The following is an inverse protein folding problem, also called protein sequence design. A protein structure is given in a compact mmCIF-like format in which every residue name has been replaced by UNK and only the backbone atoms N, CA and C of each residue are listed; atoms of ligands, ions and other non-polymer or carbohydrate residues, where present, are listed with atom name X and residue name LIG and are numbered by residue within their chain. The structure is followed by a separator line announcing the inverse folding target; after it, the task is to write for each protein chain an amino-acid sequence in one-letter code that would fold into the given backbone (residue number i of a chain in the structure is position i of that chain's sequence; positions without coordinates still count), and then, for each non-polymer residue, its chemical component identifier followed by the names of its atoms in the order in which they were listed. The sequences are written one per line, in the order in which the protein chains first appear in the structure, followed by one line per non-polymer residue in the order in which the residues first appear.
data_IF_581240052975
#
_entry.id   IF_581240052975
#
_cell.length_a   1.000
_cell.length_b   1.000
_cell.length_c   1.000
_cell.angle_alpha   90.00
_cell.angle_beta   90.00
_cell.angle_gamma   90.00
#
_symmetry.space_group_name_H-M   'P 1'
#
loop_
_entity.id
_entity.type
_entity.pdbx_description
1 polymer ?
#
# COMPACT_ATOMS: atom_id res chain seq x y z
N UNK A 1 19.55 26.30 13.20
CA UNK A 1 20.79 26.91 12.43
C UNK A 1 21.54 25.74 12.98
N UNK A 2 22.05 24.93 11.73
CA UNK A 2 22.77 23.78 11.99
C UNK A 2 24.29 24.20 12.61
N UNK A 3 24.61 23.44 13.76
CA UNK A 3 26.20 24.18 14.31
C UNK A 3 26.93 22.66 14.00
N UNK A 4 28.44 22.94 13.14
CA UNK A 4 29.23 21.60 12.76
C UNK A 4 29.44 21.00 14.00
N UNK A 5 29.30 20.84 15.33
CA UNK A 5 29.73 20.30 16.60
C UNK A 5 28.35 19.69 16.79
N UNK A 6 27.44 20.31 16.06
CA UNK A 6 26.24 18.73 15.97
C UNK A 6 26.43 18.09 14.80
N UNK A 7 26.90 18.42 13.71
CA UNK A 7 26.84 17.87 12.18
C UNK A 7 28.04 16.73 12.71
N UNK A 8 29.06 17.15 13.71
CA UNK A 8 30.17 16.12 14.28
C UNK A 8 29.61 14.89 14.56
N UNK A 9 28.23 15.09 15.49
CA UNK A 9 27.82 14.17 16.25
C UNK A 9 27.40 12.85 15.65
N UNK A 10 26.59 13.68 14.02
CA UNK A 10 25.65 12.76 13.51
C UNK A 10 26.50 11.17 13.42
N UNK A 11 25.31 10.15 13.30
CA UNK A 11 26.01 8.85 12.84
C UNK A 11 26.07 9.01 11.57
N UNK A 12 26.06 9.64 10.62
CA UNK A 12 25.90 9.47 9.28
C UNK A 12 27.41 10.27 8.73
N UNK A 13 27.96 11.12 9.75
CA UNK A 13 28.87 11.93 9.72
C UNK A 13 29.76 10.88 10.05
N UNK A 14 29.84 9.82 11.18
CA UNK A 14 30.97 9.09 11.78
C UNK A 14 31.14 8.22 10.81
N UNK A 15 30.12 7.66 10.51
CA UNK A 15 30.40 6.35 9.05
C UNK A 15 31.05 7.42 7.86
N UNK A 16 30.30 8.33 7.59
CA UNK A 16 31.28 8.97 6.03
C UNK A 16 33.14 9.46 7.00
N UNK A 17 33.17 9.36 7.51
CA UNK A 17 34.71 9.66 8.06
C UNK A 17 35.62 8.08 8.35
N UNK A 18 34.36 7.82 8.97
CA UNK A 18 35.57 6.33 9.08
C UNK A 18 35.31 5.42 7.72
N UNK A 19 34.71 5.46 6.84
CA UNK A 19 34.40 5.30 5.44
C UNK A 19 36.00 5.90 4.69
N UNK A 20 36.48 6.87 5.15
CA UNK A 20 37.01 7.91 4.37
C UNK A 20 38.78 7.73 4.53
N UNK A 21 38.72 7.07 6.15
CA UNK A 21 39.59 6.88 6.88
C UNK A 21 40.31 5.25 6.13
N UNK A 22 39.93 4.31 5.91
CA UNK A 22 40.38 3.61 5.01
C UNK A 22 41.26 3.96 3.70
N UNK A 23 40.41 5.23 2.98
CA UNK A 23 41.28 5.41 1.63
C UNK A 23 42.33 6.58 1.91
N UNK A 24 41.90 7.09 2.78
CA UNK A 24 44.04 7.89 3.24
C UNK A 24 44.07 8.24 4.99
N UNK A 25 44.15 7.92 5.49
CA UNK A 25 44.91 8.02 7.07
C UNK A 25 45.51 9.57 7.19
N UNK A 26 45.14 9.92 8.26
CA UNK A 26 43.80 10.30 8.73
C UNK A 26 43.13 11.32 8.36
N UNK A 27 41.89 10.56 7.82
CA UNK A 27 40.62 11.20 7.80
C UNK A 27 40.60 12.37 7.82
N UNK A 28 40.17 13.56 7.36
CA UNK A 28 39.89 14.89 7.56
C UNK A 28 38.22 15.43 7.94
N UNK A 29 37.81 15.74 8.90
CA UNK A 29 36.58 16.43 9.08
C UNK A 29 36.59 17.83 8.80
N UNK A 30 35.89 18.62 9.75
CA UNK A 30 35.77 20.11 9.66
C UNK A 30 37.49 20.61 10.59
N UNK A 31 38.30 21.10 9.46
CA UNK A 31 39.86 21.63 9.75
C UNK A 31 39.85 22.73 9.46
N UNK A 32 40.78 23.46 10.28
CA UNK A 32 41.26 24.62 10.64
C UNK A 32 42.12 24.70 9.62
N UNK A 33 42.25 25.86 9.10
CA UNK A 33 43.46 26.05 7.75
C UNK A 33 44.75 26.70 8.74
N UNK A 34 44.33 27.28 9.45
CA UNK A 34 45.68 27.88 10.20
C UNK A 34 46.48 26.72 11.01
N UNK A 35 45.65 25.40 11.26
CA UNK A 35 46.80 24.51 11.68
C UNK A 35 47.68 23.53 10.75
N UNK A 36 47.66 23.79 9.60
CA UNK A 36 48.05 23.37 8.22
C UNK A 36 49.06 24.02 7.73
N UNK A 37 50.01 24.56 8.34
CA UNK A 37 51.41 25.44 7.71
C UNK A 37 52.05 24.54 7.04
N UNK A 38 52.60 25.03 5.86
CA UNK A 38 53.37 24.73 4.42
C UNK A 38 52.64 24.64 3.37
N UNK A 39 53.17 24.47 2.41
CA UNK A 39 53.30 24.95 0.98
C UNK A 39 51.87 23.50 0.47
N UNK A 40 52.19 22.25 1.12
CA UNK A 40 51.73 20.94 0.70
C UNK A 40 50.86 20.73 1.41
N UNK A 41 50.78 20.58 2.73
CA UNK A 41 49.79 20.40 4.02
C UNK A 41 48.50 20.76 3.76
N UNK A 42 48.12 22.30 3.21
CA UNK A 42 46.89 22.61 3.28
C UNK A 42 45.99 21.67 2.06
N UNK A 43 47.12 21.36 1.31
CA UNK A 43 46.42 20.61 -0.50
C UNK A 43 46.12 19.44 0.23
N UNK A 44 47.47 18.76 0.82
CA UNK A 44 46.41 17.29 1.44
C UNK A 44 45.22 17.19 1.84
N UNK A 45 44.87 18.72 2.96
CA UNK A 45 43.65 18.20 4.15
C UNK A 45 42.74 18.55 3.01
N UNK A 46 42.73 19.77 2.09
CA UNK A 46 41.87 19.62 1.03
C UNK A 46 41.15 18.35 0.04
N UNK A 47 42.37 17.69 -0.17
CA UNK A 47 41.68 16.04 -1.40
C UNK A 47 41.15 15.55 -0.05
N UNK A 48 41.71 15.00 1.28
CA UNK A 48 41.06 14.42 2.58
C UNK A 48 40.22 14.88 2.85
N UNK A 49 39.35 16.06 3.37
CA UNK A 49 38.02 16.65 3.21
C UNK A 49 37.20 16.32 1.67
N UNK A 50 37.76 16.76 0.10
CA UNK A 50 36.77 16.21 -0.67
C UNK A 50 36.63 15.02 -0.58
N UNK A 51 37.12 14.01 -0.52
CA UNK A 51 37.23 12.63 -0.07
C UNK A 51 35.65 12.22 0.79
N UNK A 52 35.60 13.42 1.97
CA UNK A 52 34.63 12.79 3.13
C UNK A 52 33.27 13.49 2.51
N UNK A 53 33.70 14.95 1.66
CA UNK A 53 32.53 15.46 1.53
C UNK A 53 31.69 14.43 -0.32
N UNK A 54 32.29 13.60 -0.87
CA UNK A 54 31.81 13.15 -1.53
C UNK A 54 31.68 11.88 -1.17
N UNK A 55 32.21 10.84 0.34
CA UNK A 55 31.34 9.88 1.01
C UNK A 55 29.87 10.97 1.21
N UNK A 56 29.53 11.59 1.95
CA UNK A 56 28.73 12.53 1.95
C UNK A 56 27.44 12.22 0.92
N UNK A 57 27.88 12.66 -0.25
CA UNK A 57 26.76 13.15 -0.77
C UNK A 57 26.74 11.73 -1.55
N UNK A 58 27.20 11.03 -1.85
CA UNK A 58 26.83 9.56 -2.11
C UNK A 58 25.63 8.78 -1.17
N UNK A 59 25.97 9.07 -0.12
CA UNK A 59 25.05 8.21 1.33
C UNK A 59 23.85 9.19 0.90
N UNK A 60 23.74 10.60 0.73
CA UNK A 60 22.93 11.75 0.60
C UNK A 60 22.07 10.93 -1.06
N UNK A 61 22.36 10.74 -1.41
CA UNK A 61 22.08 10.10 -3.12
C UNK A 61 21.19 8.43 -3.19
N UNK A 62 22.12 7.74 -1.49
CA UNK A 62 21.41 6.64 -1.75
C UNK A 62 20.23 6.80 -1.03
N UNK A 63 20.46 7.68 0.03
CA UNK A 63 18.78 7.94 0.69
C UNK A 63 18.04 8.52 -0.08
N UNK A 64 17.70 9.26 -1.26
CA UNK A 64 17.23 10.00 -1.39
C UNK A 64 16.57 8.54 -2.78
N UNK A 65 17.17 7.76 -3.01
CA UNK A 65 17.49 6.83 -3.79
C UNK A 65 16.38 5.97 -3.39
N UNK A 66 16.23 5.20 -2.30
CA UNK A 66 15.89 4.74 -1.66
C UNK A 66 14.16 5.35 -0.86
N UNK A 67 14.37 6.45 -0.96
CA UNK A 67 13.08 7.09 -0.80
C UNK A 67 12.48 7.01 -1.88
N UNK A 68 12.88 7.58 -3.01
CA UNK A 68 12.05 7.59 -4.16
C UNK A 68 11.87 5.55 -4.90
N UNK A 69 12.08 4.49 -4.26
CA UNK A 69 12.13 3.98 -4.28
C UNK A 69 10.79 3.43 -3.57
N UNK A 70 10.35 3.82 -1.94
CA UNK A 70 9.50 3.83 -1.04
C UNK A 70 8.30 4.51 -1.72
N UNK A 71 8.26 5.55 -2.04
CA UNK A 71 7.08 6.25 -2.64
C UNK A 71 6.70 5.50 -3.79
N UNK A 72 7.29 5.17 -4.57
CA UNK A 72 6.60 4.28 -6.20
C UNK A 72 5.93 3.24 -5.14
N UNK A 73 6.24 2.30 -4.19
CA UNK A 73 5.54 1.36 -3.61
C UNK A 73 4.70 1.76 -2.81
N UNK A 74 4.50 3.06 -1.93
CA UNK A 74 3.29 3.86 -1.65
C UNK A 74 2.29 4.02 -2.48
N UNK A 75 2.71 4.60 -4.06
CA UNK A 75 2.01 4.78 -4.91
C UNK A 75 1.22 3.79 -5.58
N UNK A 76 1.87 2.53 -5.78
CA UNK A 76 1.64 1.34 -6.16
C UNK A 76 0.61 0.71 -5.33
N UNK A 77 0.76 1.01 -3.77
CA UNK A 77 -0.14 0.40 -3.14
C UNK A 77 -1.47 1.06 -2.64
N UNK A 78 -0.91 2.29 -2.91
CA UNK A 78 -2.68 3.14 -3.14
C UNK A 78 -3.17 3.03 -3.89
N UNK A 79 -2.79 2.72 -5.72
CA UNK A 79 -3.42 2.31 -6.60
C UNK A 79 -3.84 0.76 -6.51
N UNK A 80 -3.55 0.15 -6.06
CA UNK A 80 -3.81 -1.09 -5.77
C UNK A 80 -5.05 -0.96 -4.90
N UNK A 81 -5.00 -0.12 -3.74
CA UNK A 81 -6.44 0.45 -2.51
C UNK A 81 -7.64 0.85 -3.63
N UNK A 82 -7.42 1.72 -4.72
CA UNK A 82 -8.44 2.14 -5.43
C UNK A 82 -8.87 1.10 -6.40
N UNK A 83 -8.06 0.41 -6.91
CA UNK A 83 -8.70 -1.10 -7.45
C UNK A 83 -9.40 -1.79 -6.43
N UNK A 84 -9.04 -1.84 -5.47
CA UNK A 84 -9.43 -2.77 -4.90
C UNK A 84 -10.98 -2.38 -4.15
N UNK A 85 -11.16 -0.98 -3.92
CA UNK A 85 -12.69 -0.31 -3.86
C UNK A 85 -13.55 -0.16 -4.91
N UNK A 86 -13.13 0.23 -6.45
CA UNK A 86 -13.68 0.00 -7.73
C UNK A 86 -14.11 -1.49 -7.48
N UNK A 87 -13.21 -2.22 -7.23
CA UNK A 87 -14.17 -4.10 -7.35
C UNK A 87 -14.62 -4.25 -6.55
N UNK A 88 -14.38 -3.71 -5.41
CA UNK A 88 -15.88 -3.97 -4.16
C UNK A 88 -17.18 -3.65 -5.04
N UNK A 89 -17.16 -1.71 -5.48
CA UNK A 89 -18.58 -1.39 -5.61
C UNK A 89 -19.06 -2.30 -7.30
N UNK A 90 -17.79 -2.61 -7.61
CA UNK A 90 -18.72 -3.59 -9.44
C UNK A 90 -19.29 -5.07 -8.60
N UNK A 91 -18.73 -5.37 -7.39
CA UNK A 91 -19.00 -6.78 -6.72
C UNK A 91 -19.85 -6.55 -5.63
N UNK A 92 -20.36 -5.36 -5.47
CA UNK A 92 -21.82 -4.88 -4.68
C UNK A 92 -23.18 -4.63 -6.03
N UNK A 93 -22.90 -3.97 -6.90
CA UNK A 93 -23.55 -4.02 -7.86
C UNK A 93 -23.91 -5.07 -8.68
N UNK A 94 -23.24 -6.25 -9.00
CA UNK A 94 -23.20 -7.74 -9.54
C UNK A 94 -24.28 -8.50 -8.57
N UNK A 95 -24.12 -8.43 -7.21
CA UNK A 95 -24.47 -9.06 -5.59
C UNK A 95 -26.11 -8.59 -5.81
N UNK A 96 -25.82 -6.87 -6.39
CA UNK A 96 -27.37 -6.84 -5.87
C UNK A 96 -28.74 -7.13 -6.85
N UNK A 97 -28.12 -7.37 -8.54
CA UNK A 97 -28.64 -7.41 -9.36
C UNK A 97 -28.55 -9.56 -9.72
N UNK A 98 -27.96 -9.98 -8.72
CA UNK A 98 -28.51 -11.42 -8.79
C UNK A 98 -29.84 -12.01 -7.98
N UNK A 99 -30.39 -12.10 -9.07
CA UNK A 99 -31.63 -12.73 -9.11
C UNK A 99 -31.77 -14.31 -9.02
N UNK A 100 -31.69 -15.29 -7.38
CA UNK A 100 -32.01 -16.83 -8.08
C UNK A 100 -32.73 -17.18 -8.78
N UNK A 101 -33.25 -16.79 -9.15
CA UNK A 101 -34.40 -17.38 -9.90
C UNK A 101 -35.55 -16.52 -9.39
N UNK A 102 -37.16 -16.98 -9.56
CA UNK A 102 -38.30 -16.29 -9.14
C UNK A 102 -38.93 -17.58 -7.51
N UNK A 103 -38.72 -16.32 -6.94
CA UNK A 103 -39.26 -16.36 -5.45
C UNK A 103 -40.73 -17.33 -5.16
N UNK A 104 -41.64 -17.47 -6.03
CA UNK A 104 -42.53 -18.09 -6.41
C UNK A 104 -42.52 -19.62 -6.78
N UNK A 105 -42.14 -20.65 -6.27
CA UNK A 105 -42.32 -21.84 -6.34
C UNK A 105 -43.13 -22.79 -7.51
N UNK A 106 -43.16 -22.99 -8.41
CA UNK A 106 -44.01 -23.79 -9.41
C UNK A 106 -45.53 -23.79 -8.86
N UNK A 107 -46.71 -22.95 -9.23
CA UNK A 107 -47.91 -23.95 -8.16
C UNK A 107 -48.30 -24.63 -9.24
N UNK A 108 -48.00 -25.87 -8.01
CA UNK A 108 -48.43 -27.16 -8.78
C UNK A 108 -50.31 -27.26 -9.35
N UNK A 109 -50.61 -27.85 -10.36
CA UNK A 109 -51.50 -27.96 -10.87
C UNK A 109 -52.74 -28.39 -10.34
N UNK A 110 -54.12 -28.17 -9.89
CA UNK A 110 -54.82 -28.36 -9.24
C UNK A 110 -54.75 -30.55 -9.91
N UNK A 111 -54.75 -31.34 -8.84
CA UNK A 111 -54.98 -32.39 -9.43
C UNK A 111 -56.84 -32.66 -9.83
N UNK A 112 -56.99 -33.63 -10.44
CA UNK A 112 -58.12 -34.42 -10.98
C UNK A 112 -58.21 -34.94 -10.21
N UNK A 113 -59.87 -34.47 -9.27
CA UNK A 113 -60.74 -35.46 -8.49
C UNK A 113 -61.48 -36.31 -9.28
N UNK A 114 -61.17 -37.66 -9.06
CA UNK A 114 -61.96 -38.80 -9.50
C UNK A 114 -62.87 -39.51 -8.33
N UNK A 115 -64.17 -38.71 -9.03
CA UNK A 115 -65.66 -39.23 -7.50
C UNK A 115 -66.47 -39.50 -8.12
N UNK A 116 -67.38 -40.79 -7.94
CA UNK A 116 -67.88 -41.83 -9.09
C UNK A 116 -69.57 -40.53 -9.25
N UNK A 117 -69.86 -39.34 -8.81
CA UNK A 117 -70.78 -38.50 -8.67
C UNK A 117 -70.21 -36.99 -8.58
N UNK A 118 -70.90 -36.15 -9.15
CA UNK A 118 -70.05 -35.04 -8.67
C UNK A 118 -70.70 -34.45 -7.57
N UNK A 119 -70.32 -34.13 -6.62
CA UNK A 119 -70.67 -33.59 -5.25
C UNK A 119 -71.51 -32.18 -5.02
N UNK A 120 -71.28 -31.65 -6.02
CA UNK A 120 -72.27 -30.69 -6.23
C UNK A 120 -73.18 -30.82 -6.30
N UNK A 121 -73.62 -31.68 -7.28
CA UNK A 121 -75.54 -32.65 -7.59
C UNK A 121 -75.70 -32.99 -6.50
N UNK A 122 -74.61 -33.70 -5.76
CA UNK A 122 -75.47 -34.40 -4.38
C UNK A 122 -75.84 -33.40 -3.43
N UNK A 123 -74.97 -32.01 -3.21
CA UNK A 123 -75.78 -30.94 -2.36
C UNK A 123 -76.40 -30.27 -2.22
N UNK A 124 -76.46 -30.20 -3.95
CA UNK A 124 -78.00 -29.18 -4.17
C UNK A 124 -79.08 -30.69 -3.92
N UNK A 125 -79.16 -31.63 -4.14
CA UNK A 125 -80.44 -32.70 -3.90
C UNK A 125 -80.99 -32.76 -2.48
N UNK A 126 -79.48 -32.45 -1.71
CA UNK A 126 -79.75 -32.80 -0.11
C UNK A 126 -80.46 -31.16 0.34
N UNK A 127 -80.02 -30.50 -0.66
CA UNK A 127 -80.38 -29.12 -0.28
C UNK A 127 -81.98 -29.04 -0.14
N UNK A 128 -82.44 -29.61 -1.72
CA UNK A 128 -83.87 -29.14 -2.06
C UNK A 128 -84.48 -30.16 -0.94
N UNK A 129 -84.27 -31.39 -0.31
CA UNK A 129 -84.85 -32.53 0.59
C UNK A 129 -85.30 -31.65 1.75
N UNK A 130 -84.41 -30.62 2.57
CA UNK A 130 -84.78 -29.42 3.20
C UNK A 130 -85.56 -28.64 3.07
N UNK A 131 -85.90 -28.51 2.03
CA UNK A 131 -87.40 -27.57 1.90
C UNK A 131 -88.65 -28.28 2.06
#
# INVERSE_FOLDING_TARGET
MSNYTFTKSTSSYKEAVQATEQIESPAVEFAKPSEFQGPTSGNMVIIKQNNTQLQLLVQIAKSLKDIQVDLKTIVEQTKGGIKATSLLDDLITKLQNLSLGPTESPKEGKGKLRVFRDPYKILKEEQEKLK
#
